data_IF_792607119144
#
_entry.id   IF_792607119144
#
_cell.length_a   1.000
_cell.length_b   1.000
_cell.length_c   1.000
_cell.angle_alpha   90.00
_cell.angle_beta   90.00
_cell.angle_gamma   90.00
#
_symmetry.space_group_name_H-M   'P 1'
#
loop_
_entity.id
_entity.type
_entity.pdbx_description
1 polymer ?
#
# COMPACT_ATOMS: atom_id res chain seq x y z
N UNK A 1 17.19 8.45 32.08
CA UNK A 1 18.16 8.19 30.49
C UNK A 1 16.99 7.39 30.49
N UNK A 2 16.36 7.25 29.12
CA UNK A 2 14.68 6.71 28.48
C UNK A 2 15.70 6.66 27.33
N UNK A 3 14.67 5.42 27.03
CA UNK A 3 14.93 5.09 25.56
C UNK A 3 15.50 3.53 25.14
N UNK A 4 14.88 2.47 26.21
CA UNK A 4 15.75 1.23 25.22
C UNK A 4 14.47 1.37 24.72
N UNK A 5 13.34 1.30 24.06
CA UNK A 5 11.64 1.25 23.94
C UNK A 5 11.11 -0.18 23.67
N UNK A 6 10.36 -0.26 24.85
CA UNK A 6 9.35 -1.47 25.45
C UNK A 6 9.06 -1.74 23.82
N UNK A 7 9.58 -3.33 22.97
CA UNK A 7 8.88 -3.79 22.01
C UNK A 7 7.91 -4.36 22.25
N UNK A 8 6.93 -3.25 22.36
CA UNK A 8 5.40 -4.47 22.07
C UNK A 8 5.13 -4.95 21.14
N UNK A 9 5.63 -6.48 21.43
CA UNK A 9 5.48 -7.66 20.46
C UNK A 9 3.99 -7.70 20.00
N UNK A 10 3.29 -6.64 19.73
CA UNK A 10 1.97 -7.25 18.69
C UNK A 10 1.69 -8.26 18.20
N UNK A 11 0.58 -9.16 18.42
CA UNK A 11 0.48 -9.90 17.76
C UNK A 11 0.81 -10.13 15.88
N UNK A 12 0.17 -9.03 15.70
CA UNK A 12 1.10 -8.60 14.75
C UNK A 12 2.32 -8.35 13.99
N UNK A 13 2.54 -7.66 15.05
CA UNK A 13 4.62 -7.54 14.46
C UNK A 13 5.33 -9.18 14.60
N UNK A 14 4.41 -9.91 15.59
CA UNK A 14 5.08 -11.89 15.44
C UNK A 14 4.85 -12.34 14.20
N UNK A 15 3.43 -11.66 13.61
CA UNK A 15 3.08 -12.73 12.52
C UNK A 15 4.04 -11.93 11.32
N UNK A 16 4.59 -10.92 11.22
CA UNK A 16 5.44 -10.25 10.11
C UNK A 16 6.82 -11.13 10.19
N UNK A 17 7.44 -11.65 11.75
CA UNK A 17 8.51 -12.20 11.58
C UNK A 17 8.24 -13.77 11.40
N UNK A 18 6.90 -14.33 11.63
CA UNK A 18 6.64 -15.86 10.82
C UNK A 18 6.54 -15.56 9.91
N UNK A 19 5.87 -14.81 8.74
CA UNK A 19 5.50 -14.63 7.24
C UNK A 19 7.16 -15.04 6.84
N UNK A 20 8.20 -14.14 7.48
CA UNK A 20 9.57 -13.64 6.63
C UNK A 20 10.17 -14.88 6.47
N UNK A 21 9.73 -15.53 8.11
CA UNK A 21 10.31 -16.90 7.60
C UNK A 21 9.93 -17.77 7.00
N UNK A 22 9.08 -17.96 7.03
CA UNK A 22 8.20 -19.01 5.78
C UNK A 22 8.40 -18.54 4.25
N UNK A 23 8.54 -17.48 4.35
CA UNK A 23 9.43 -17.25 2.69
C UNK A 23 10.71 -17.23 2.61
N UNK A 24 11.50 -17.35 3.69
CA UNK A 24 13.26 -16.91 3.43
C UNK A 24 13.17 -16.38 3.31
N UNK A 25 13.07 -14.86 3.34
CA UNK A 25 13.34 -13.34 3.36
C UNK A 25 12.82 -12.17 4.19
N UNK A 26 14.04 -11.87 4.56
CA UNK A 26 14.52 -10.92 5.44
C UNK A 26 13.72 -9.47 5.08
N UNK A 27 13.20 -8.65 5.60
CA UNK A 27 13.02 -7.79 4.60
C UNK A 27 13.99 -6.29 5.90
N UNK A 28 14.82 -5.58 5.31
CA UNK A 28 16.01 -4.63 5.85
C UNK A 28 14.81 -3.64 6.74
N UNK A 29 13.30 -3.30 6.02
CA UNK A 29 12.25 -2.08 6.39
C UNK A 29 10.99 -3.16 6.63
N UNK A 30 11.16 -3.70 7.95
CA UNK A 30 9.97 -4.22 7.94
C UNK A 30 8.67 -3.73 8.09
N UNK A 31 8.54 -2.19 8.14
CA UNK A 31 8.07 -1.34 7.99
C UNK A 31 7.47 -1.08 6.49
N UNK A 32 7.71 -1.72 5.34
CA UNK A 32 7.79 -1.87 4.25
C UNK A 32 6.13 -2.98 4.06
N UNK A 33 6.78 -4.14 4.60
CA UNK A 33 5.87 -5.23 4.76
C UNK A 33 4.67 -4.91 5.71
N UNK A 34 5.29 -4.53 7.04
CA UNK A 34 3.58 -4.06 7.67
C UNK A 34 2.78 -3.27 6.59
N UNK A 35 3.38 -2.30 6.07
CA UNK A 35 2.36 -1.36 4.93
C UNK A 35 1.71 -2.04 4.02
N UNK A 36 2.16 -3.13 3.27
CA UNK A 36 1.68 -3.90 2.42
C UNK A 36 0.67 -5.01 3.19
N UNK A 37 0.86 -5.34 4.38
CA UNK A 37 0.01 -5.92 5.41
C UNK A 37 -1.38 -5.30 5.63
N UNK A 38 -1.28 -4.10 5.65
CA UNK A 38 -2.26 -3.37 6.17
C UNK A 38 -3.67 -3.39 5.10
N UNK A 39 -4.68 -3.54 5.30
CA UNK A 39 -5.67 -3.78 4.52
C UNK A 39 -6.17 -2.20 4.26
N UNK A 40 -6.74 -2.12 3.22
CA UNK A 40 -7.35 -0.98 2.23
C UNK A 40 -8.15 0.24 3.66
N UNK A 41 -9.19 -0.50 4.14
CA UNK A 41 -9.46 -0.52 5.15
C UNK A 41 -9.06 0.30 6.06
N UNK A 42 -7.71 0.24 6.45
CA UNK A 42 -7.49 0.97 7.39
C UNK A 42 -6.23 2.23 6.84
N UNK A 43 -6.13 1.84 5.86
CA UNK A 43 -4.95 2.95 4.88
C UNK A 43 -6.42 4.27 3.83
N UNK A 44 -5.99 5.43 5.25
CA UNK A 44 -6.78 6.39 4.52
C UNK A 44 -5.66 7.59 3.84
N UNK A 45 -4.39 7.04 3.55
CA UNK A 45 -3.80 7.85 2.68
C UNK A 45 -3.97 7.32 1.39
N UNK A 46 -3.89 6.03 0.74
CA UNK A 46 -3.69 5.78 -0.11
C UNK A 46 -5.50 5.85 -1.32
N UNK A 47 -6.27 5.39 0.14
CA UNK A 47 -7.63 5.86 -0.14
C UNK A 47 -7.82 7.60 -0.81
N UNK A 48 -7.08 8.32 -0.25
CA UNK A 48 -7.55 9.97 -0.56
C UNK A 48 -6.70 10.15 -1.51
N UNK A 49 -5.49 9.51 -2.53
CA UNK A 49 -4.70 9.25 -3.20
C UNK A 49 -5.90 8.82 -4.51
N UNK A 50 -6.27 7.70 -4.57
CA UNK A 50 -7.03 7.29 -5.53
C UNK A 50 -8.31 8.26 -6.01
N UNK A 51 -9.00 9.05 -4.81
CA UNK A 51 -10.23 9.84 -4.67
C UNK A 51 -9.84 10.78 -5.22
N UNK A 52 -8.63 11.17 -5.52
CA UNK A 52 -8.45 12.72 -6.07
C UNK A 52 -7.80 12.97 -7.39
N UNK A 53 -7.42 10.94 -7.61
CA UNK A 53 -7.60 11.03 -9.23
C UNK A 53 -9.22 10.67 -9.90
N UNK A 54 -10.02 10.33 -9.00
CA UNK A 54 -11.44 10.73 -9.66
C UNK A 54 -11.79 8.69 -9.95
N UNK A 55 -11.34 8.07 -9.21
CA UNK A 55 -11.26 6.75 -9.19
C UNK A 55 -12.71 6.16 -9.03
N UNK A 56 -13.07 6.70 -7.94
CA UNK A 56 -14.44 6.44 -7.72
C UNK A 56 -15.38 6.47 -8.97
N UNK A 57 -15.15 7.58 -9.87
CA UNK A 57 -16.24 7.55 -10.98
C UNK A 57 -15.84 6.82 -12.16
N UNK A 58 -14.50 6.20 -12.04
CA UNK A 58 -14.02 4.95 -13.09
C UNK A 58 -14.32 3.85 -13.02
N UNK A 59 -14.09 3.01 -11.88
CA UNK A 59 -14.03 2.29 -11.25
C UNK A 59 -15.86 1.39 -11.36
N UNK A 60 -15.37 0.13 -12.33
CA UNK A 60 -16.87 -0.52 -12.27
C UNK A 60 -16.48 -1.56 -11.18
N UNK A 61 -18.21 -1.15 -10.73
CA UNK A 61 -18.66 -2.14 -9.73
C UNK A 61 -19.72 -2.85 -9.60
N UNK A 62 -20.18 -4.13 -9.17
CA UNK A 62 -21.58 -4.51 -9.12
C UNK A 62 -22.39 -3.38 -8.24
N UNK A 63 -23.64 -3.22 -8.65
CA UNK A 63 -24.82 -2.65 -8.24
C UNK A 63 -25.19 -2.66 -6.86
N UNK A 64 -24.36 -3.53 -6.10
CA UNK A 64 -24.98 -3.59 -4.38
C UNK A 64 -23.42 -3.35 -3.88
N UNK A 65 -22.00 -3.06 -4.53
CA UNK A 65 -20.89 -2.65 -4.05
C UNK A 65 -20.96 -0.84 -4.34
N UNK A 66 -20.48 -0.46 -2.94
CA UNK A 66 -20.15 1.15 -3.01
C UNK A 66 -19.09 1.00 -3.44
N UNK A 67 -18.62 1.91 -4.73
CA UNK A 67 -17.62 2.02 -5.24
C UNK A 67 -17.06 3.29 -4.70
N UNK A 68 -17.18 3.86 -3.61
CA UNK A 68 -16.64 5.22 -3.20
C UNK A 68 -15.88 4.68 -1.45
N UNK A 69 -16.40 3.02 -1.42
CA UNK A 69 -16.22 2.64 -0.28
C UNK A 69 -14.51 2.91 -0.32
N UNK A 70 -13.23 2.47 0.62
CA UNK A 70 -12.06 2.91 1.00
C UNK A 70 -11.34 1.47 0.14
N UNK A 71 -11.68 0.87 0.68
CA UNK A 71 -11.12 -1.08 0.14
C UNK A 71 -11.33 -0.79 -1.37
N UNK A 72 -12.18 -0.48 -1.87
CA UNK A 72 -12.44 -0.34 -3.61
C UNK A 72 -11.63 0.95 -4.10
N UNK A 73 -11.53 1.58 -3.82
CA UNK A 73 -10.72 3.09 -4.52
C UNK A 73 -9.01 2.78 -4.00
N UNK A 74 -9.00 1.91 -3.08
CA UNK A 74 -7.72 1.77 -2.57
C UNK A 74 -7.20 0.44 -3.39
N UNK A 75 -7.73 -0.26 -3.67
CA UNK A 75 -7.93 -1.46 -4.17
C UNK A 75 -7.75 -1.29 -6.05
N UNK A 76 -8.19 -0.23 -6.21
CA UNK A 76 -8.31 0.46 -7.79
C UNK A 76 -7.10 1.21 -7.54
N UNK A 77 -6.76 2.08 -6.96
CA UNK A 77 -5.39 2.91 -7.00
C UNK A 77 -4.36 1.36 -7.34
N UNK A 78 -3.99 0.38 -6.30
CA UNK A 78 -2.93 -0.24 -6.55
C UNK A 78 -2.50 -0.94 -7.62
N UNK A 79 -4.51 -1.57 -8.56
CA UNK A 79 -4.12 -2.49 -9.71
C UNK A 79 -3.40 -1.26 -10.70
N UNK A 80 -4.00 0.31 -10.75
CA UNK A 80 -3.22 1.22 -11.76
C UNK A 80 -1.80 1.23 -11.41
N UNK A 81 -1.40 1.19 -10.40
CA UNK A 81 -0.04 1.46 -10.79
C UNK A 81 0.87 -0.03 -10.52
N UNK A 82 0.05 -0.99 -10.49
CA UNK A 82 0.57 -2.32 -10.58
C UNK A 82 0.91 -2.95 -12.34
N UNK A 83 -0.46 -1.95 -13.00
CA UNK A 83 -0.71 -2.05 -14.69
C UNK A 83 0.10 -1.18 -14.96
N UNK A 84 0.91 -0.31 -14.80
CA UNK A 84 1.90 0.79 -14.87
C UNK A 84 2.66 0.20 -15.16
N UNK A 85 3.71 -0.52 -14.05
CA UNK A 85 4.68 -1.45 -13.55
C UNK A 85 4.94 -2.32 -14.79
N UNK A 86 3.69 -3.00 -15.24
CA UNK A 86 3.80 -4.43 -16.37
C UNK A 86 3.84 -3.32 -17.51
N UNK A 87 3.24 -2.41 -17.80
CA UNK A 87 3.05 -1.80 -18.98
C UNK A 87 4.80 -1.17 -19.06
N UNK A 88 5.28 -0.40 -18.37
CA UNK A 88 6.45 0.18 -18.63
C UNK A 88 8.13 -0.84 -18.56
N UNK A 89 7.39 -2.33 -18.07
CA UNK A 89 8.21 -3.40 -17.67
C UNK A 89 9.09 -2.71 -16.52
N UNK A 90 9.09 -1.56 -15.65
CA UNK A 90 9.74 -1.48 -14.89
C UNK A 90 9.26 -1.05 -13.41
N UNK A 91 9.56 -1.31 -12.74
CA UNK A 91 8.95 -0.73 -11.44
C UNK A 91 9.45 0.46 -11.27
N UNK A 92 10.42 1.25 -11.69
CA UNK A 92 11.07 2.43 -11.32
C UNK A 92 10.31 3.43 -11.72
N UNK A 93 9.59 3.13 -12.77
CA UNK A 93 8.57 4.35 -13.70
C UNK A 93 7.29 4.20 -13.00
N UNK A 94 6.73 3.11 -12.30
CA UNK A 94 5.92 2.97 -11.75
C UNK A 94 5.89 4.11 -10.43
N UNK A 95 7.08 3.72 -9.32
CA UNK A 95 7.38 4.61 -8.85
C UNK A 95 7.48 6.15 -8.65
N UNK A 96 7.97 6.22 -10.08
CA UNK A 96 8.22 7.81 -10.44
C UNK A 96 6.56 8.52 -10.66
N UNK A 97 6.10 7.81 -10.98
CA UNK A 97 4.16 8.46 -11.02
C UNK A 97 3.77 8.40 -9.85
N UNK A 98 3.72 7.19 -9.12
CA UNK A 98 3.38 7.24 -7.82
C UNK A 98 4.22 8.70 -6.82
N UNK A 99 4.94 8.73 -6.51
CA UNK A 99 5.63 10.05 -5.96
C UNK A 99 4.93 11.06 -6.72
N UNK A 100 5.08 11.34 -8.09
CA UNK A 100 4.39 12.66 -8.14
C UNK A 100 3.16 12.60 -7.91
N UNK A 101 2.29 11.79 -7.72
CA UNK A 101 0.59 11.41 -7.39
C UNK A 101 0.92 12.12 -5.70
N UNK A 102 1.93 11.48 -4.97
CA UNK A 102 2.37 11.45 -3.44
C UNK A 102 3.19 12.59 -2.90
N UNK A 103 3.41 13.55 -4.17
CA UNK A 103 3.83 15.19 -3.65
C UNK A 103 5.75 15.30 -2.98
N UNK A 104 6.01 13.84 -3.01
CA UNK A 104 7.81 13.25 -2.94
C UNK A 104 8.31 12.93 -3.65
N UNK A 105 9.44 13.07 -4.38
CA UNK A 105 10.80 12.34 -5.23
C UNK A 105 10.73 11.28 -4.26
N UNK A 106 10.44 10.41 -5.16
CA UNK A 106 11.45 8.54 -4.67
C UNK A 106 10.70 8.14 -3.76
N UNK A 107 9.40 7.99 -3.11
CA UNK A 107 9.06 7.12 -2.40
C UNK A 107 7.47 6.69 -3.05
N UNK A 108 7.56 5.17 -3.33
CA UNK A 108 6.60 4.24 -4.15
C UNK A 108 6.00 3.31 -2.55
N UNK A 109 5.08 4.24 -1.62
CA UNK A 109 4.35 2.80 -1.05
C UNK A 109 3.21 2.54 -1.47
N UNK A 110 3.81 1.55 -2.07
CA UNK A 110 2.54 0.59 -2.08
C UNK A 110 1.74 -0.24 -1.47
#
# INVERSE_FOLDING_TARGET
MADAAFKLTTPFSVSLDTLQNQINYTFNNVGLLRRAMTHASFSEETTRHGTRLGLQNIVRVSHKTDATAPAVVCGAFRAVCGAIAVDAGSSDVAGRIYGKIHGGIGRADF
#
